data_IF_956682877458
#
_entry.id   IF_956682877458
#
_cell.length_a   1.000
_cell.length_b   1.000
_cell.length_c   1.000
_cell.angle_alpha   90.00
_cell.angle_beta   90.00
_cell.angle_gamma   90.00
#
_symmetry.space_group_name_H-M   'P 1'
#
loop_
_entity.id
_entity.type
_entity.pdbx_description
1 polymer ?
#
# COMPACT_ATOMS: atom_id res chain seq x y z
N UNK A 1 -3.02 1.11 -19.56
CA UNK A 1 -2.22 0.14 -19.27
C UNK A 1 -2.15 0.41 -17.95
N UNK A 2 -2.21 -1.30 -17.56
CA UNK A 2 -1.32 -0.68 -16.05
C UNK A 2 -0.44 -0.43 -15.78
N UNK A 3 0.14 0.30 -14.50
CA UNK A 3 1.15 0.17 -13.68
C UNK A 3 1.76 -0.85 -13.35
N UNK A 4 2.82 -1.09 -13.75
CA UNK A 4 4.28 -2.54 -12.42
C UNK A 4 3.78 -2.36 -11.28
N UNK A 5 3.53 -0.63 -10.74
CA UNK A 5 3.81 -0.65 -9.25
C UNK A 5 2.15 -1.03 -8.76
N UNK A 6 1.25 -0.71 -9.93
CA UNK A 6 -0.37 -1.01 -9.41
C UNK A 6 0.29 -2.27 -9.09
N UNK A 7 0.56 -3.37 -10.30
CA UNK A 7 0.70 -4.52 -9.92
C UNK A 7 1.18 -5.42 -8.71
N UNK A 8 2.14 -4.76 -8.19
CA UNK A 8 3.26 -4.58 -7.33
C UNK A 8 2.40 -4.60 -5.60
N UNK A 9 1.88 -3.34 -5.61
CA UNK A 9 1.18 -3.00 -4.48
C UNK A 9 -0.17 -4.28 -4.18
N UNK A 10 -1.20 -4.27 -5.39
CA UNK A 10 -2.04 -5.50 -5.62
C UNK A 10 -1.50 -6.91 -4.96
N UNK A 11 -0.46 -6.93 -5.75
CA UNK A 11 0.03 -8.74 -5.00
C UNK A 11 0.60 -8.49 -3.90
N UNK A 12 1.08 -7.42 -3.36
CA UNK A 12 1.56 -7.15 -1.92
C UNK A 12 0.39 -7.31 -0.72
N UNK A 13 -0.72 -6.57 -1.55
CA UNK A 13 -1.94 -6.66 -0.28
C UNK A 13 -2.47 -8.14 -0.36
N UNK A 14 -2.64 -8.67 -1.57
CA UNK A 14 -3.58 -9.78 -1.26
C UNK A 14 -2.43 -10.67 -0.57
N UNK A 15 -1.39 -10.59 -0.59
CA UNK A 15 -0.14 -11.75 0.07
C UNK A 15 -0.68 -11.40 1.66
N UNK A 16 -0.64 -10.14 1.87
CA UNK A 16 -0.10 -9.65 3.49
C UNK A 16 -1.63 -9.75 4.16
N UNK A 17 -2.95 -9.55 3.48
CA UNK A 17 -3.65 -9.07 4.28
C UNK A 17 -4.61 -10.09 4.33
N UNK A 18 -4.93 -10.59 5.42
CA UNK A 18 -5.84 -12.17 5.75
C UNK A 18 -7.21 -12.04 5.06
N UNK A 19 -7.48 -12.86 3.96
CA UNK A 19 -8.75 -12.64 2.98
C UNK A 19 -8.74 -11.37 2.11
N UNK A 20 -8.17 -10.93 1.62
CA UNK A 20 -8.14 -10.09 0.65
C UNK A 20 -7.93 -11.18 -0.44
N UNK A 21 -8.50 -10.41 -1.86
CA UNK A 21 -8.49 -11.38 -3.03
C UNK A 21 -8.17 -9.99 -4.18
N UNK A 22 -7.72 -10.61 -5.25
CA UNK A 22 -7.49 -9.93 -6.01
C UNK A 22 -8.45 -10.30 -7.49
N UNK A 23 -9.56 -9.75 -8.24
CA UNK A 23 -9.26 -9.82 -9.56
C UNK A 23 -8.97 -9.48 -10.72
N UNK A 24 -8.66 -9.99 -11.46
CA UNK A 24 -7.45 -9.71 -12.47
C UNK A 24 -8.47 -9.63 -13.53
N UNK A 25 -8.60 -8.84 -15.02
CA UNK A 25 -9.19 -8.90 -16.22
C UNK A 25 -8.29 -8.60 -16.85
N UNK A 26 -8.55 -9.94 -17.97
CA UNK A 26 -7.25 -9.90 -19.13
C UNK A 26 -8.08 -8.96 -20.57
N UNK A 27 -6.88 -8.54 -21.21
CA UNK A 27 -7.55 -7.61 -22.51
C UNK A 27 -8.32 -8.45 -23.36
N UNK A 28 -7.82 -10.05 -23.51
CA UNK A 28 -8.83 -10.79 -24.34
C UNK A 28 -10.32 -11.13 -23.63
N UNK A 29 -10.15 -10.42 -22.39
CA UNK A 29 -11.70 -10.54 -21.43
C UNK A 29 -11.87 -12.12 -20.62
N UNK A 30 -10.90 -12.72 -20.39
CA UNK A 30 -11.10 -13.85 -19.43
C UNK A 30 -10.63 -12.79 -18.11
N UNK A 31 -10.68 -13.75 -17.28
CA UNK A 31 -10.96 -13.78 -15.72
C UNK A 31 -10.45 -14.52 -14.93
N UNK A 32 -9.40 -13.97 -14.01
CA UNK A 32 -8.58 -14.79 -13.10
C UNK A 32 -9.12 -14.54 -11.58
N UNK A 33 -8.66 -14.84 -10.21
CA UNK A 33 -8.85 -14.40 -8.94
C UNK A 33 -7.68 -15.12 -8.49
N UNK A 34 -7.15 -13.97 -7.74
CA UNK A 34 -6.35 -14.52 -6.82
C UNK A 34 -6.40 -14.85 -5.77
N UNK A 35 -6.64 -15.70 -4.89
CA UNK A 35 -7.50 -15.99 -3.04
C UNK A 35 -6.58 -17.16 -2.18
N UNK A 36 -6.39 -16.99 -1.14
CA UNK A 36 -6.45 -18.22 -0.43
C UNK A 36 -6.99 -19.49 -0.67
N UNK A 37 -8.43 -19.46 -0.89
CA UNK A 37 -9.15 -20.57 -1.09
C UNK A 37 -8.99 -21.56 -2.19
N UNK A 38 -9.21 -22.18 -1.95
CA UNK A 38 -9.60 -23.25 -3.27
C UNK A 38 -10.24 -23.33 -4.59
N UNK A 39 -10.96 -22.38 -4.59
CA UNK A 39 -11.76 -22.41 -6.17
C UNK A 39 -10.73 -20.50 -6.81
N UNK A 40 -10.10 -20.15 -6.31
CA UNK A 40 -9.26 -19.54 -6.64
C UNK A 40 -8.13 -19.75 -7.96
N UNK A 41 -8.15 -19.13 -9.07
CA UNK A 41 -6.94 -19.24 -9.99
C UNK A 41 -5.88 -19.59 -9.73
N UNK A 42 -5.13 -18.85 -8.72
CA UNK A 42 -3.99 -18.43 -8.34
C UNK A 42 -4.27 -18.19 -6.92
N UNK A 43 -3.20 -18.38 -5.81
CA UNK A 43 -2.86 -18.54 -4.84
C UNK A 43 -1.47 -16.88 -4.44
N UNK A 44 -2.42 -16.13 -3.83
CA UNK A 44 -1.64 -14.88 -3.19
C UNK A 44 0.12 -14.98 -3.25
N UNK A 45 0.62 -15.93 -2.60
CA UNK A 45 2.07 -16.54 -2.80
C UNK A 45 2.53 -16.72 -4.20
N UNK A 46 1.75 -17.76 -5.17
CA UNK A 46 2.15 -17.92 -6.48
C UNK A 46 1.62 -16.66 -7.37
N UNK A 47 0.74 -15.44 -7.05
CA UNK A 47 0.54 -14.56 -7.84
C UNK A 47 2.29 -13.83 -7.19
N UNK A 48 2.34 -13.52 -6.21
CA UNK A 48 3.35 -12.40 -5.72
C UNK A 48 4.94 -12.90 -6.24
N UNK A 49 5.03 -14.49 -6.55
CA UNK A 49 6.17 -14.52 -6.71
C UNK A 49 6.49 -14.38 -8.29
N UNK A 50 5.18 -14.48 -9.11
CA UNK A 50 4.87 -14.13 -10.53
C UNK A 50 5.36 -12.72 -10.82
N UNK A 51 4.74 -11.58 -10.05
CA UNK A 51 5.09 -10.43 -10.59
C UNK A 51 6.52 -10.11 -9.81
N UNK A 52 7.30 -11.08 -8.70
CA UNK A 52 8.29 -10.11 -8.30
C UNK A 52 9.64 -11.00 -9.10
N UNK A 53 9.77 -12.16 -9.71
CA UNK A 53 10.83 -12.31 -10.19
C UNK A 53 11.21 -12.31 -11.45
N UNK A 54 10.07 -12.06 -12.56
CA UNK A 54 9.94 -11.91 -14.11
C UNK A 54 11.03 -13.10 -14.76
N UNK A 55 10.06 -14.07 -15.05
CA UNK A 55 9.56 -13.92 -16.04
C UNK A 55 8.76 -15.44 -15.86
N UNK A 56 7.55 -14.89 -15.36
CA UNK A 56 6.02 -15.42 -16.04
C UNK A 56 5.67 -14.42 -17.14
N UNK A 57 5.16 -15.43 -18.60
CA UNK A 57 4.57 -14.71 -19.39
C UNK A 57 3.48 -13.37 -18.93
N UNK A 58 2.74 -13.73 -17.84
CA UNK A 58 2.60 -12.79 -17.03
C UNK A 58 2.94 -11.27 -16.76
N UNK A 59 4.45 -11.61 -16.17
CA UNK A 59 5.24 -10.26 -15.65
C UNK A 59 5.12 -9.38 -16.71
N UNK A 60 5.98 -10.05 -17.92
CA UNK A 60 6.35 -9.34 -19.34
C UNK A 60 5.42 -8.39 -19.87
N UNK A 61 4.51 -9.82 -19.95
CA UNK A 61 3.14 -9.55 -20.29
C UNK A 61 1.72 -8.57 -19.81
N UNK A 62 2.34 -8.28 -18.42
CA UNK A 62 1.31 -7.57 -17.48
C UNK A 62 0.54 -6.47 -18.49
N UNK A 63 1.44 -5.50 -18.58
CA UNK A 63 1.34 -4.16 -19.84
C UNK A 63 0.26 -4.59 -20.19
N UNK A 64 0.38 -5.70 -21.34
CA UNK A 64 0.22 -6.59 -22.48
C UNK A 64 -1.61 -6.72 -22.44
N UNK A 65 -1.69 -7.75 -21.82
CA UNK A 65 -2.59 -8.75 -20.85
C UNK A 65 -3.08 -8.19 -20.50
N UNK A 66 -3.13 -7.95 -19.19
CA UNK A 66 -3.55 -7.42 -17.89
C UNK A 66 -4.35 -5.53 -17.87
N UNK A 67 -5.44 -6.14 -18.61
CA UNK A 67 -6.91 -4.86 -18.74
C UNK A 67 -7.15 -4.61 -17.46
N UNK A 68 -7.56 -5.03 -16.39
CA UNK A 68 -8.06 -4.57 -15.24
C UNK A 68 -7.58 -5.55 -14.26
N UNK A 69 -7.61 -4.38 -12.78
CA UNK A 69 -7.03 -5.10 -11.46
C UNK A 69 -7.85 -4.61 -10.49
N UNK A 70 -8.16 -5.11 -9.76
CA UNK A 70 -9.13 -4.65 -8.61
C UNK A 70 -9.06 -5.63 -7.08
N UNK A 71 -8.25 -5.02 -6.16
CA UNK A 71 -8.40 -5.88 -5.18
C UNK A 71 -10.06 -6.11 -4.44
N UNK A 72 -9.92 -6.84 -3.47
CA UNK A 72 -11.60 -7.37 -3.29
C UNK A 72 -11.34 -8.63 -2.37
N UNK A 73 -12.49 -9.17 -1.62
CA UNK A 73 -12.51 -10.14 -0.62
C UNK A 73 -12.80 -9.13 0.77
N UNK A 74 -11.91 -8.84 1.77
CA UNK A 74 -12.06 -8.22 3.12
C UNK A 74 -11.58 -6.86 3.04
N UNK A 75 -10.79 -6.13 1.74
CA UNK A 75 -10.46 -5.11 1.07
C UNK A 75 -11.43 -4.48 0.54
N UNK A 76 -12.01 -2.93 0.57
CA UNK A 76 -12.56 -1.97 -0.03
C UNK A 76 -11.71 -0.94 -0.24
N UNK A 77 -11.88 -0.63 -1.76
CA UNK A 77 -10.91 0.83 -2.25
C UNK A 77 -11.89 1.72 -0.99
N UNK A 78 -10.79 3.06 -0.56
CA UNK A 78 -10.96 3.91 0.57
C UNK A 78 -10.81 5.31 -1.01
N UNK A 79 -9.58 5.57 -0.87
CA UNK A 79 -9.07 6.39 -1.09
C UNK A 79 -7.78 6.47 -1.95
N UNK A 80 -7.19 7.05 -3.64
CA UNK A 80 -6.35 6.97 -3.89
C UNK A 80 -5.29 5.92 -3.78
N UNK A 81 -5.24 4.79 -3.53
CA UNK A 81 -4.55 3.18 -2.78
C UNK A 81 -4.34 2.64 -1.77
N UNK A 82 -5.65 3.83 -0.70
CA UNK A 82 -5.79 3.46 0.24
C UNK A 82 -6.67 2.66 0.23
N UNK A 83 -7.14 1.40 1.30
CA UNK A 83 -7.88 0.37 1.20
C UNK A 83 -8.27 0.24 2.54
N UNK A 84 -9.75 -0.09 2.92
CA UNK A 84 -10.41 -0.23 4.29
C UNK A 84 -10.85 -1.84 4.22
N UNK A 85 -10.60 -2.13 5.63
CA UNK A 85 -11.38 -3.48 5.85
C UNK A 85 -12.42 -3.24 6.13
N UNK A 86 -13.89 -4.55 5.88
CA UNK A 86 -14.98 -4.80 5.40
C UNK A 86 -15.39 -5.16 6.69
N UNK A 87 -14.33 -5.67 7.80
CA UNK A 87 -14.90 -6.28 8.96
C UNK A 87 -13.97 -5.59 10.14
N UNK A 88 -13.35 -4.46 9.71
CA UNK A 88 -13.10 -3.26 10.79
C UNK A 88 -12.74 -1.92 11.09
N UNK A 89 -13.74 -1.22 10.94
CA UNK A 89 -13.99 0.11 10.92
C UNK A 89 -12.91 0.82 10.60
N UNK A 90 -12.01 0.82 12.08
CA UNK A 90 -10.23 1.08 12.12
C UNK A 90 -9.15 1.02 11.41
N UNK A 91 -9.04 0.00 10.13
CA UNK A 91 -8.00 -0.73 9.90
C UNK A 91 -7.90 0.22 8.51
N UNK A 92 -6.89 0.61 8.52
CA UNK A 92 -6.51 0.97 6.61
C UNK A 92 -4.97 0.54 6.51
N UNK A 93 -4.86 0.12 5.06
CA UNK A 93 -4.11 -0.34 4.08
C UNK A 93 -3.64 0.80 2.98
N UNK A 94 -2.31 0.35 2.81
CA UNK A 94 -1.64 1.00 1.55
C UNK A 94 -0.27 0.31 1.36
N UNK A 95 0.09 0.59 0.61
CA UNK A 95 1.59 0.04 0.28
C UNK A 95 2.28 1.25 0.16
N UNK A 96 4.07 1.08 0.05
CA UNK A 96 4.44 2.38 0.09
C UNK A 96 5.86 1.60 0.03
N UNK A 97 6.60 2.03 -0.91
CA UNK A 97 7.82 1.50 -1.57
C UNK A 97 9.31 0.78 -0.27
N UNK A 98 9.90 0.30 -0.20
CA UNK A 98 10.78 -0.37 0.87
C UNK A 98 12.06 0.40 0.92
N UNK A 99 11.80 1.55 1.58
CA UNK A 99 12.94 2.57 1.89
C UNK A 99 13.11 2.85 3.89
N UNK A 100 13.11 2.12 4.37
CA UNK A 100 13.17 1.30 6.02
C UNK A 100 13.97 2.89 6.80
N UNK A 101 14.69 3.51 6.16
CA UNK A 101 14.77 4.84 6.91
C UNK A 101 13.64 6.31 6.64
N UNK A 102 13.40 5.87 5.59
CA UNK A 102 11.75 6.95 5.44
C UNK A 102 10.75 6.37 5.63
N UNK A 103 10.30 5.21 5.92
CA UNK A 103 9.00 4.93 6.20
C UNK A 103 8.42 5.35 7.96
N UNK A 104 9.43 5.33 8.76
CA UNK A 104 9.13 6.13 10.05
C UNK A 104 9.46 7.57 9.94
N UNK A 105 9.69 8.44 9.28
CA UNK A 105 9.88 9.67 8.98
C UNK A 105 8.63 10.28 8.38
N UNK A 106 7.77 8.92 7.77
CA UNK A 106 6.11 9.11 7.13
C UNK A 106 5.06 9.51 8.03
N UNK A 107 5.30 9.20 9.84
CA UNK A 107 4.71 9.65 10.57
C UNK A 107 5.22 10.75 11.61
N UNK A 108 6.11 11.60 11.23
CA UNK A 108 6.98 12.58 12.10
C UNK A 108 5.58 13.75 11.65
N UNK A 109 5.49 14.36 12.24
CA UNK A 109 5.17 16.05 12.12
C UNK A 109 4.06 16.25 11.33
N UNK A 110 3.00 14.94 10.84
CA UNK A 110 1.52 14.89 10.40
C UNK A 110 0.88 16.18 10.60
N UNK A 111 0.66 16.78 9.60
CA UNK A 111 -0.55 17.68 9.51
C UNK A 111 -2.13 17.27 9.47
N UNK A 112 -2.32 16.58 11.02
CA UNK A 112 -3.47 15.58 11.19
C UNK A 112 -4.37 15.76 12.36
N UNK A 113 -5.24 15.65 12.70
CA UNK A 113 -6.10 15.29 14.25
C UNK A 113 -4.54 14.26 15.35
N UNK A 114 -4.03 15.14 15.90
CA UNK A 114 -2.80 14.42 16.67
C UNK A 114 -3.97 13.09 18.16
N UNK A 115 -5.13 13.90 18.31
CA UNK A 115 -5.80 12.53 18.78
C UNK A 115 -6.02 11.00 18.25
N UNK A 116 -6.38 11.26 16.91
CA UNK A 116 -6.13 10.23 16.32
C UNK A 116 -5.26 9.75 16.08
N UNK A 117 -4.03 10.41 15.58
CA UNK A 117 -2.60 10.00 15.75
C UNK A 117 -2.47 9.53 16.91
N UNK A 118 -2.43 9.67 17.98
CA UNK A 118 -2.14 9.42 19.04
C UNK A 118 -2.28 7.65 19.51
N UNK A 119 -3.61 7.80 18.87
CA UNK A 119 -4.64 6.41 19.07
C UNK A 119 -4.40 5.42 17.85
N UNK A 120 -3.54 5.31 17.20
CA UNK A 120 -3.55 4.97 16.16
C UNK A 120 -2.11 4.04 16.13
N UNK A 121 -2.33 2.36 16.20
CA UNK A 121 -1.10 1.78 16.03
C UNK A 121 -0.61 1.26 14.38
N UNK A 122 0.93 1.57 14.05
CA UNK A 122 1.13 1.40 12.81
C UNK A 122 1.89 0.15 12.73
N UNK A 123 1.68 -0.81 11.62
CA UNK A 123 2.08 -2.06 11.42
C UNK A 123 2.85 -2.34 10.18
N UNK A 124 4.04 -2.74 9.93
CA UNK A 124 4.88 -2.37 8.66
C UNK A 124 5.04 -4.00 8.59
N UNK A 125 5.05 -4.88 7.14
CA UNK A 125 5.00 -6.08 6.87
C UNK A 125 5.89 -5.30 5.27
N UNK A 126 7.09 -6.04 5.58
CA UNK A 126 7.87 -5.78 4.61
C UNK A 126 7.85 -7.10 3.36
N UNK A 127 7.97 -6.58 1.93
CA UNK A 127 7.49 -7.61 1.32
C UNK A 127 9.02 -7.39 0.05
N UNK A 128 10.17 -8.00 0.87
CA UNK A 128 11.31 -7.91 0.25
C UNK A 128 11.71 -8.84 -1.45
N UNK A 129 10.93 -9.34 -1.51
CA UNK A 129 10.46 -10.13 -3.02
C UNK A 129 10.13 -9.15 -3.89
N UNK A 130 9.26 -8.10 -3.68
CA UNK A 130 8.10 -7.38 -3.85
C UNK A 130 9.13 -6.07 -3.78
N UNK A 131 9.51 -5.82 -3.09
CA UNK A 131 10.58 -4.28 -2.64
C UNK A 131 9.68 -3.24 -2.20
N UNK A 132 8.83 -3.61 -1.52
CA UNK A 132 7.82 -2.84 -0.55
C UNK A 132 7.42 -3.32 0.66
N UNK A 133 6.58 -2.31 1.07
CA UNK A 133 6.19 -2.49 2.38
C UNK A 133 4.90 -2.41 2.42
N UNK A 134 3.85 -3.19 3.08
CA UNK A 134 2.01 -3.11 3.12
C UNK A 134 2.47 -2.64 5.15
N UNK A 135 1.75 -1.13 4.79
CA UNK A 135 1.11 -0.71 6.08
C UNK A 135 -0.19 -0.61 6.28
N UNK A 136 -0.33 -0.87 7.76
CA UNK A 136 -1.57 -1.25 8.67
C UNK A 136 -1.80 -0.34 9.45
N UNK A 137 -2.46 0.67 9.34
CA UNK A 137 -3.08 1.99 10.17
C UNK A 137 -4.20 1.36 11.15
N UNK A 138 -4.09 0.83 12.45
CA UNK A 138 -4.87 0.80 13.09
C UNK A 138 -5.19 1.22 14.47
N UNK A 139 -6.55 1.80 14.03
CA UNK A 139 -7.17 3.31 15.21
C UNK A 139 -8.20 2.43 15.93
N UNK A 140 -8.63 3.25 17.31
CA UNK A 140 -9.04 2.87 17.91
C UNK A 140 -10.76 3.17 17.68
N UNK A 141 -11.85 1.94 18.00
CA UNK A 141 -12.76 2.05 17.46
C UNK A 141 -14.27 3.35 17.85
N UNK A 142 -13.37 4.01 18.64
CA UNK A 142 -14.31 5.23 19.13
C UNK A 142 -14.08 6.62 17.84
N UNK A 143 -13.11 6.71 17.04
CA UNK A 143 -13.50 7.13 15.82
C UNK A 143 -14.08 6.85 15.16
N UNK A 144 -14.88 7.84 14.14
CA UNK A 144 -15.52 8.01 13.26
C UNK A 144 -14.83 7.24 11.85
N UNK A 145 -15.10 6.57 11.08
CA UNK A 145 -14.98 6.30 9.70
C UNK A 145 -13.98 7.20 8.88
N UNK A 146 -14.42 8.42 8.94
CA UNK A 146 -14.48 9.68 8.21
C UNK A 146 -13.26 10.16 9.07
N UNK A 147 -12.56 10.00 10.13
CA UNK A 147 -11.34 10.45 11.02
C UNK A 147 -10.05 9.68 10.75
N UNK A 148 -11.02 8.16 10.71
CA UNK A 148 -9.70 7.39 10.16
C UNK A 148 -9.50 7.36 8.98
N UNK A 149 -10.33 7.92 7.54
CA UNK A 149 -10.10 7.92 6.32
C UNK A 149 -9.13 9.49 6.23
N UNK A 150 -9.42 9.90 6.61
CA UNK A 150 -8.86 11.65 6.79
C UNK A 150 -6.80 11.34 7.35
N UNK A 151 -7.09 10.73 8.86
CA UNK A 151 -5.42 10.00 9.12
C UNK A 151 -5.07 9.22 7.34
N UNK A 152 -5.46 8.05 7.42
CA UNK A 152 -4.86 7.33 6.14
C UNK A 152 -4.77 8.08 4.80
N UNK A 153 -5.34 9.39 4.56
CA UNK A 153 -5.01 9.51 3.67
C UNK A 153 -4.00 10.91 3.89
N UNK A 154 -4.09 11.79 5.21
CA UNK A 154 -2.75 12.23 5.41
C UNK A 154 -1.49 11.79 5.13
N UNK A 155 -1.16 10.83 6.08
CA UNK A 155 -0.54 9.69 5.45
C UNK A 155 0.04 9.49 4.46
N UNK A 156 -0.48 8.92 3.65
CA UNK A 156 -0.35 8.74 2.48
C UNK A 156 0.24 9.44 1.22
N UNK A 157 -0.57 10.83 1.42
CA UNK A 157 -0.19 11.89 0.61
C UNK A 157 1.07 12.40 1.16
N UNK A 158 1.12 12.27 2.61
CA UNK A 158 2.82 12.54 2.84
C UNK A 158 3.93 11.73 2.15
N UNK A 159 3.63 10.43 1.76
CA UNK A 159 4.40 9.34 1.08
C UNK A 159 4.42 9.80 -0.10
N UNK A 160 3.38 10.19 -1.09
CA UNK A 160 3.31 10.38 -2.35
C UNK A 160 4.40 11.94 -2.56
N UNK A 161 4.26 12.59 -1.41
CA UNK A 161 5.16 13.94 -1.70
C UNK A 161 6.30 13.88 -1.44
N UNK A 162 6.50 13.04 -0.59
CA UNK A 162 7.82 12.59 -0.61
C UNK A 162 8.33 11.96 -1.65
N UNK A 163 7.73 10.72 -2.14
CA UNK A 163 8.64 10.22 -3.46
C UNK A 163 8.24 11.11 -4.64
N UNK A 164 7.35 12.03 -5.00
CA UNK A 164 7.35 13.02 -6.20
C UNK A 164 8.71 13.84 -6.15
N UNK A 165 8.90 14.62 -4.94
CA UNK A 165 10.04 15.26 -4.52
C UNK A 165 11.39 14.45 -4.88
N UNK A 166 11.61 13.08 -4.48
CA UNK A 166 12.58 12.11 -4.25
C UNK A 166 13.87 13.36 -3.31
N UNK A 167 12.76 14.16 -2.26
CA UNK A 167 14.24 14.79 -1.07
C UNK A 167 14.58 13.45 -0.39
N UNK A 168 15.70 13.47 -0.28
CA UNK A 168 15.92 13.14 1.11
C UNK A 168 16.53 13.82 2.18
N UNK A 169 15.52 13.76 3.24
CA UNK A 169 15.41 14.89 4.12
C UNK A 169 16.81 15.78 5.20
N UNK A 170 17.85 14.97 4.12
CA UNK A 170 18.56 15.74 4.98
C UNK A 170 19.36 17.33 4.72
N UNK A 171 18.74 17.72 3.91
CA UNK A 171 19.09 18.99 3.40
C UNK A 171 18.13 20.28 4.04
N UNK A 172 16.92 19.92 4.82
CA UNK A 172 16.18 20.71 5.76
C UNK A 172 16.98 21.44 7.21
N UNK A 173 18.21 20.41 7.75
CA UNK A 173 18.13 20.52 9.24
C UNK A 173 19.72 21.24 9.10
N UNK A 174 20.17 21.20 7.80
CA UNK A 174 21.44 21.64 7.21
C UNK A 174 22.36 23.51 7.63
N UNK A 175 20.93 24.24 7.95
CA UNK A 175 20.79 25.55 7.98
C UNK A 175 21.01 26.07 8.85
N UNK A 176 21.05 25.50 10.51
CA UNK A 176 21.12 26.41 11.97
C UNK A 176 22.43 25.55 12.11
N UNK A 177 23.53 26.23 11.36
CA UNK A 177 25.22 27.22 11.78
C UNK A 177 25.51 27.81 11.41
N UNK A 178 24.80 29.47 12.30
CA UNK A 178 25.81 30.28 12.22
C UNK A 178 26.05 31.23 13.12
N UNK A 179 27.66 30.61 13.81
CA UNK A 179 28.23 30.64 15.19
C UNK A 179 28.42 32.46 14.69
N UNK A 180 27.87 33.28 15.67
CA UNK A 180 28.95 34.24 15.63
C UNK A 180 30.11 34.28 15.61
N UNK A 181 30.47 35.56 15.01
CA UNK A 181 32.10 35.97 16.07
C UNK A 181 32.48 36.48 17.22
#
# INVERSE_FOLDING_TARGET
MISKDIVTAAAALAHSVPGAELFLRRTDGARLVVASHSRADLSPCTFRHLVAKGPCPIAEEVETWLGNLEPRGTLEHAVAGVYRSRHRAGERWFVVDLEPARIRELFDDLDCDKEVADATSVILRADLELGVVVVKLEVDARFSVERVDQLALCVYANYLAEVATGVSKKSLLGRNRKWRD
#
